data_IF_435321439161
#
_entry.id   IF_435321439161
#
_cell.length_a   1.000
_cell.length_b   1.000
_cell.length_c   1.000
_cell.angle_alpha   90.00
_cell.angle_beta   90.00
_cell.angle_gamma   90.00
#
_symmetry.space_group_name_H-M   'P 1'
#
loop_
_entity.id
_entity.type
_entity.pdbx_description
1 polymer ?
#
# COMPACT_ATOMS: atom_id res chain seq x y z
N UNK A 1 12.57 -34.28 28.68
CA UNK A 1 13.34 -33.90 27.25
C UNK A 1 12.19 -33.14 26.68
N UNK A 2 12.36 -32.25 25.99
CA UNK A 2 11.56 -32.00 24.94
C UNK A 2 11.40 -32.55 23.83
N UNK A 3 10.20 -33.14 23.06
CA UNK A 3 10.27 -34.03 22.08
C UNK A 3 11.33 -33.19 20.56
N UNK A 4 12.39 -33.59 20.33
CA UNK A 4 13.37 -33.27 19.14
C UNK A 4 12.55 -33.07 17.57
N UNK A 5 11.42 -34.17 17.87
CA UNK A 5 10.43 -33.42 16.66
C UNK A 5 9.38 -31.97 16.69
N UNK A 6 9.18 -31.52 18.12
CA UNK A 6 8.43 -30.26 17.83
C UNK A 6 8.89 -29.12 18.14
N UNK A 7 9.92 -28.85 18.12
CA UNK A 7 11.53 -27.91 18.15
C UNK A 7 11.72 -27.94 16.45
N UNK A 8 11.62 -29.01 15.90
CA UNK A 8 11.91 -29.23 14.34
C UNK A 8 10.48 -28.66 13.60
N UNK A 9 9.31 -29.22 14.16
CA UNK A 9 8.25 -28.58 13.55
C UNK A 9 7.91 -27.31 13.56
N UNK A 10 8.71 -26.36 14.79
CA UNK A 10 8.02 -24.94 15.24
C UNK A 10 9.22 -24.42 14.10
N UNK A 11 10.60 -24.69 13.96
CA UNK A 11 11.67 -24.34 12.95
C UNK A 11 11.15 -24.45 11.59
N UNK A 12 10.75 -25.37 10.95
CA UNK A 12 10.57 -25.98 9.80
C UNK A 12 9.11 -24.66 9.17
N UNK A 13 8.20 -24.84 10.36
CA UNK A 13 7.01 -23.55 9.72
C UNK A 13 7.54 -22.64 10.21
N UNK A 14 8.19 -22.09 10.30
CA UNK A 14 9.52 -20.70 10.89
C UNK A 14 10.05 -19.90 9.52
N UNK A 15 10.19 -21.16 9.23
CA UNK A 15 11.24 -21.59 7.65
C UNK A 15 10.86 -20.93 6.40
N UNK A 16 9.51 -21.84 6.56
CA UNK A 16 8.67 -21.78 5.37
C UNK A 16 8.07 -20.65 5.19
N UNK A 17 7.42 -19.61 6.44
CA UNK A 17 6.98 -18.65 6.31
C UNK A 17 7.99 -17.46 6.09
N UNK A 18 9.08 -17.75 6.33
CA UNK A 18 10.00 -16.75 5.69
C UNK A 18 10.48 -16.51 4.46
N UNK A 19 10.57 -17.42 3.40
CA UNK A 19 11.26 -17.95 2.63
C UNK A 19 10.06 -18.01 1.69
N UNK A 20 8.98 -17.39 1.36
CA UNK A 20 7.96 -17.48 0.28
C UNK A 20 7.38 -15.64 0.81
N UNK A 21 7.87 -14.44 0.65
CA UNK A 21 6.98 -13.42 0.21
C UNK A 21 6.64 -12.88 -1.48
N UNK A 22 7.58 -13.57 -2.10
CA UNK A 22 7.59 -13.32 -3.91
C UNK A 22 7.19 -14.97 -4.43
N UNK A 23 6.23 -14.68 -4.43
CA UNK A 23 5.84 -15.74 -5.87
C UNK A 23 4.53 -14.41 -6.59
N UNK A 24 5.01 -12.92 -6.87
CA UNK A 24 4.13 -12.20 -6.90
C UNK A 24 4.97 -11.69 -8.68
N UNK A 25 4.29 -12.35 -9.73
CA UNK A 25 4.26 -12.03 -11.18
C UNK A 25 4.86 -10.15 -11.02
N UNK A 26 5.54 -9.77 -12.07
CA UNK A 26 6.43 -8.78 -12.28
C UNK A 26 5.28 -8.08 -12.63
N UNK A 27 4.62 -7.51 -12.92
CA UNK A 27 3.45 -6.56 -14.04
C UNK A 27 4.23 -5.46 -14.02
N UNK A 28 3.68 -5.00 -15.40
CA UNK A 28 4.17 -3.94 -16.24
C UNK A 28 4.57 -2.69 -15.56
N UNK A 29 3.23 -2.34 -14.49
CA UNK A 29 3.24 -1.22 -13.43
C UNK A 29 4.09 -1.00 -12.45
N UNK A 30 4.85 -2.30 -11.85
CA UNK A 30 5.05 -2.40 -10.82
C UNK A 30 4.47 -2.79 -9.51
N UNK A 31 5.18 -3.49 -8.77
CA UNK A 31 4.87 -3.74 -7.54
C UNK A 31 3.94 -3.44 -6.70
N UNK A 32 3.27 -3.86 -6.44
CA UNK A 32 1.94 -3.49 -5.24
C UNK A 32 2.16 -3.17 -4.02
N UNK A 33 2.70 -2.28 -3.35
CA UNK A 33 3.52 -1.18 -2.70
C UNK A 33 2.32 -1.36 -0.92
N UNK A 34 2.07 -2.12 -0.31
CA UNK A 34 1.97 -1.84 0.94
C UNK A 34 1.46 -0.77 1.76
N UNK A 35 0.75 0.16 2.40
CA UNK A 35 0.37 1.65 3.14
C UNK A 35 1.99 1.25 4.03
N UNK A 36 2.11 2.79 4.32
CA UNK A 36 3.38 2.82 5.52
C UNK A 36 2.83 2.32 7.12
N UNK A 37 1.18 2.44 6.97
CA UNK A 37 0.97 2.22 8.25
C UNK A 37 1.01 0.33 8.19
N UNK A 38 0.87 -0.21 7.30
CA UNK A 38 1.07 -1.62 7.41
C UNK A 38 2.05 -2.20 8.32
N UNK A 39 3.53 -1.33 7.74
CA UNK A 39 5.01 -1.94 8.77
C UNK A 39 4.92 -1.69 9.55
N UNK A 40 4.25 -0.10 10.10
CA UNK A 40 3.96 0.27 11.53
C UNK A 40 3.28 -0.19 12.27
N UNK A 41 2.18 -0.92 12.07
CA UNK A 41 1.30 -2.12 12.63
C UNK A 41 1.95 -3.18 12.88
N UNK A 42 2.45 -3.84 11.81
CA UNK A 42 3.58 -5.38 11.98
C UNK A 42 4.77 -4.41 13.10
N UNK A 43 5.61 -3.67 12.91
CA UNK A 43 6.31 -3.56 13.65
C UNK A 43 5.69 -3.49 15.35
N UNK A 44 4.82 -2.26 15.77
CA UNK A 44 3.61 -2.79 17.13
C UNK A 44 3.50 -3.49 17.70
N UNK A 45 2.78 -4.82 17.00
CA UNK A 45 2.19 -6.19 17.13
C UNK A 45 3.69 -6.74 17.65
N UNK A 46 4.32 -6.76 16.70
CA UNK A 46 5.49 -7.73 17.12
C UNK A 46 6.45 -7.51 18.28
N UNK A 47 6.27 -6.02 18.49
CA UNK A 47 6.67 -5.62 19.81
C UNK A 47 5.83 -6.02 21.18
N UNK A 48 4.40 -5.70 21.25
CA UNK A 48 3.41 -6.31 21.93
C UNK A 48 3.67 -7.97 22.23
N UNK A 49 3.82 -8.39 21.15
CA UNK A 49 3.87 -9.93 21.21
C UNK A 49 5.17 -10.66 22.05
N UNK A 50 6.22 -9.47 21.02
CA UNK A 50 7.50 -9.91 21.98
C UNK A 50 7.59 -9.87 23.60
N UNK A 51 7.11 -8.93 23.59
CA UNK A 51 7.06 -8.20 25.39
C UNK A 51 6.24 -8.79 26.28
N UNK A 52 5.05 -9.36 25.88
CA UNK A 52 3.58 -10.00 26.12
C UNK A 52 4.43 -11.80 26.32
N UNK A 53 5.30 -12.52 25.44
CA UNK A 53 5.75 -13.46 25.19
C UNK A 53 6.75 -13.26 26.47
N UNK A 54 7.53 -12.44 26.44
CA UNK A 54 8.98 -12.58 27.47
C UNK A 54 8.32 -12.37 29.06
N UNK A 55 7.36 -11.43 29.06
CA UNK A 55 6.95 -11.48 30.46
C UNK A 55 6.15 -12.74 30.76
N UNK A 56 5.60 -13.93 29.94
CA UNK A 56 4.59 -14.97 30.16
C UNK A 56 5.73 -16.02 30.24
N UNK A 57 7.18 -15.56 30.06
CA UNK A 57 8.30 -16.81 30.01
C UNK A 57 9.27 -16.49 31.50
N UNK A 58 8.72 -15.28 32.14
CA UNK A 58 10.00 -15.14 33.17
C UNK A 58 8.56 -15.25 34.42
N UNK A 59 7.37 -15.46 34.13
CA UNK A 59 6.49 -15.83 35.21
C UNK A 59 6.48 -17.31 35.04
N UNK A 60 6.61 -18.00 34.21
CA UNK A 60 6.54 -19.36 34.32
C UNK A 60 8.06 -20.36 35.49
N UNK A 61 7.41 -21.14 36.26
CA UNK A 61 7.83 -21.41 36.97
C UNK A 61 8.73 -22.89 36.42
N UNK A 62 8.31 -23.71 35.64
CA UNK A 62 8.57 -24.54 35.07
C UNK A 62 9.47 -24.52 33.76
N UNK A 63 10.45 -25.12 34.01
CA UNK A 63 11.83 -24.74 33.17
C UNK A 63 11.43 -25.34 31.61
N UNK A 64 11.14 -26.01 31.14
CA UNK A 64 10.57 -26.68 29.54
C UNK A 64 10.25 -25.24 28.92
N UNK A 65 8.87 -25.03 30.05
CA UNK A 65 8.03 -24.18 29.26
C UNK A 65 8.37 -22.72 29.19
N UNK A 66 9.14 -21.84 30.01
CA UNK A 66 10.02 -21.08 30.40
C UNK A 66 10.58 -20.81 29.24
N UNK A 67 11.98 -21.91 28.84
CA UNK A 67 12.46 -21.85 27.91
C UNK A 67 12.12 -21.83 26.71
N UNK A 68 10.86 -22.20 26.35
CA UNK A 68 10.00 -22.12 25.21
C UNK A 68 9.47 -21.04 24.86
N UNK A 69 8.51 -20.27 26.06
CA UNK A 69 8.27 -19.20 25.86
C UNK A 69 8.99 -18.17 25.76
N UNK A 70 10.71 -17.60 26.53
CA UNK A 70 11.64 -17.31 25.71
C UNK A 70 12.02 -17.10 24.69
N UNK A 71 12.11 -18.45 24.40
CA UNK A 71 12.90 -18.88 22.76
C UNK A 71 12.02 -18.09 21.55
N UNK A 72 10.26 -18.16 21.61
CA UNK A 72 9.39 -17.66 21.00
C UNK A 72 9.66 -15.92 20.82
N UNK A 73 9.97 -15.37 22.35
CA UNK A 73 9.64 -13.96 22.09
C UNK A 73 11.21 -13.74 20.91
N UNK A 74 12.43 -14.47 20.80
CA UNK A 74 13.26 -14.11 19.61
C UNK A 74 12.29 -13.78 18.59
N UNK A 75 11.41 -14.72 18.05
CA UNK A 75 10.49 -14.73 16.63
C UNK A 75 10.43 -13.11 16.47
N UNK A 76 9.23 -12.50 17.32
CA UNK A 76 8.98 -11.05 16.82
C UNK A 76 10.01 -10.20 17.16
N UNK A 77 11.37 -10.48 18.04
CA UNK A 77 12.45 -9.73 17.73
C UNK A 77 12.85 -9.44 16.14
N UNK A 78 13.02 -10.89 15.59
CA UNK A 78 13.45 -10.81 14.43
C UNK A 78 12.71 -10.13 13.20
N UNK A 79 11.01 -10.44 13.14
CA UNK A 79 10.44 -9.81 12.62
C UNK A 79 10.21 -8.62 12.73
N UNK A 80 10.75 -7.55 14.18
CA UNK A 80 10.34 -6.41 14.18
C UNK A 80 11.78 -5.89 13.38
N UNK A 81 12.64 -5.98 13.94
CA UNK A 81 13.98 -6.05 13.33
C UNK A 81 14.38 -6.27 11.99
N UNK A 82 13.58 -6.80 10.88
CA UNK A 82 13.54 -6.99 9.83
C UNK A 82 12.97 -5.64 8.96
N UNK A 83 11.82 -5.41 9.76
CA UNK A 83 10.99 -4.42 9.39
C UNK A 83 11.76 -2.84 9.44
N UNK A 84 12.44 -2.55 10.68
CA UNK A 84 13.49 -1.56 11.00
C UNK A 84 14.54 -1.50 9.62
N UNK A 85 15.41 -2.71 9.31
CA UNK A 85 16.60 -2.40 8.97
C UNK A 85 16.19 -2.87 7.49
N UNK A 86 15.41 -3.91 7.30
CA UNK A 86 15.48 -4.29 6.17
C UNK A 86 14.78 -3.38 4.88
N UNK A 87 13.55 -2.83 5.42
CA UNK A 87 12.64 -2.14 4.88
C UNK A 87 13.10 -0.62 4.47
N UNK A 88 13.46 -0.37 3.34
CA UNK A 88 13.56 1.45 3.03
C UNK A 88 12.38 1.71 2.54
N UNK A 89 12.15 2.75 4.02
CA UNK A 89 10.81 3.47 4.16
C UNK A 89 11.17 4.47 3.19
N UNK A 90 11.87 4.95 3.00
CA UNK A 90 12.84 5.83 2.02
C UNK A 90 12.34 6.15 0.62
N UNK A 91 13.15 4.91 0.25
CA UNK A 91 12.31 4.61 -1.26
C UNK A 91 11.19 3.72 -1.76
N UNK A 92 10.44 3.29 -0.64
CA UNK A 92 8.87 3.01 -0.42
C UNK A 92 8.29 4.43 -0.43
N UNK A 93 8.86 5.69 -0.10
CA UNK A 93 7.83 6.45 -0.35
C UNK A 93 8.34 7.18 -1.00
N UNK A 94 9.23 7.44 -1.97
CA UNK A 94 9.93 7.96 -3.58
C UNK A 94 8.62 7.09 -4.21
N UNK A 95 8.87 6.41 -4.17
CA UNK A 95 7.95 5.19 -4.89
C UNK A 95 6.13 4.86 -4.86
N UNK A 96 5.86 5.46 -3.87
CA UNK A 96 4.50 5.81 -3.69
C UNK A 96 4.13 7.62 -4.38
N UNK A 97 5.07 8.27 -3.83
CA UNK A 97 5.23 9.33 -4.30
C UNK A 97 4.98 9.54 -6.03
N UNK A 98 5.97 8.87 -6.68
CA UNK A 98 5.60 8.86 -7.91
C UNK A 98 4.68 8.31 -8.53
N UNK A 99 4.20 7.31 -8.23
CA UNK A 99 2.96 6.77 -8.36
C UNK A 99 2.13 7.66 -8.39
N UNK A 100 1.51 8.17 -7.11
CA UNK A 100 1.10 9.28 -6.97
C UNK A 100 0.88 10.51 -7.90
N UNK A 101 2.12 10.55 -8.21
CA UNK A 101 2.49 11.82 -9.41
C UNK A 101 2.14 11.94 -10.81
N UNK A 102 1.89 10.29 -10.98
CA UNK A 102 1.42 9.86 -12.25
C UNK A 102 -0.07 9.73 -12.27
N UNK A 103 -0.88 9.35 -11.26
CA UNK A 103 -2.21 9.34 -11.16
C UNK A 103 -2.90 11.13 -11.26
N UNK A 104 -1.98 11.94 -10.41
CA UNK A 104 -1.86 12.99 -10.24
C UNK A 104 -2.06 13.83 -12.35
N UNK A 105 -1.03 13.48 -12.48
CA UNK A 105 -0.68 13.84 -13.97
C UNK A 105 -1.66 13.14 -14.94
N UNK A 106 -2.44 12.14 -14.99
CA UNK A 106 -3.06 11.64 -15.54
C UNK A 106 -4.80 12.49 -15.10
N UNK A 107 -5.08 12.46 -14.15
CA UNK A 107 -6.17 13.35 -13.50
C UNK A 107 -6.08 14.87 -14.26
N UNK A 108 -5.05 15.65 -14.32
CA UNK A 108 -4.40 16.84 -15.07
C UNK A 108 -4.81 16.51 -16.47
N UNK A 109 -4.51 15.79 -17.26
CA UNK A 109 -4.71 15.54 -18.71
C UNK A 109 -6.32 15.55 -18.76
N UNK A 110 -7.41 14.88 -17.68
CA UNK A 110 -8.35 14.60 -17.66
C UNK A 110 -9.02 16.20 -17.44
N UNK A 111 -8.59 16.99 -16.22
CA UNK A 111 -9.36 18.16 -16.27
C UNK A 111 -8.76 19.32 -17.35
N UNK A 112 -7.92 19.05 -18.15
CA UNK A 112 -7.82 20.04 -19.49
C UNK A 112 -8.66 19.43 -20.51
N UNK A 113 -9.09 18.13 -20.41
CA UNK A 113 -10.06 17.60 -21.42
C UNK A 113 -11.42 17.94 -20.80
N UNK A 114 -11.68 18.08 -19.43
CA UNK A 114 -13.26 18.64 -19.28
C UNK A 114 -13.24 20.06 -19.82
N UNK A 115 -12.03 21.10 -19.28
CA UNK A 115 -12.30 22.68 -19.46
C UNK A 115 -12.22 22.27 -20.97
N UNK A 116 -11.53 22.03 -21.99
CA UNK A 116 -11.97 22.12 -23.42
C UNK A 116 -13.25 21.55 -23.52
N UNK A 117 -13.92 20.47 -23.46
CA UNK A 117 -15.35 20.15 -23.80
C UNK A 117 -16.39 20.85 -22.97
N UNK A 118 -15.92 21.64 -22.22
CA UNK A 118 -16.88 22.43 -21.07
C UNK A 118 -16.98 23.94 -22.17
N UNK A 119 -16.02 24.24 -22.34
CA UNK A 119 -15.92 25.35 -23.39
C UNK A 119 -16.53 25.20 -25.06
N UNK A 120 -16.83 24.13 -25.82
CA UNK A 120 -17.20 23.73 -26.64
C UNK A 120 -18.71 23.43 -26.34
N UNK A 121 -19.01 22.53 -25.70
CA UNK A 121 -20.64 22.06 -25.16
C UNK A 121 -21.21 22.74 -23.99
N UNK A 122 -20.74 23.62 -23.33
CA UNK A 122 -21.21 24.69 -21.90
C UNK A 122 -21.37 23.07 -20.94
N UNK A 123 -21.08 22.37 -21.33
CA UNK A 123 -21.32 21.04 -19.71
C UNK A 123 -20.60 20.43 -19.67
N UNK A 124 -19.82 19.30 -18.36
CA UNK A 124 -18.96 18.58 -18.16
C UNK A 124 -19.46 17.50 -18.79
N UNK A 125 -18.30 16.38 -19.15
CA UNK A 125 -18.26 14.71 -19.03
C UNK A 125 -18.80 14.16 -18.07
N UNK A 126 -20.07 13.13 -17.65
CA UNK A 126 -20.62 12.78 -16.63
C UNK A 126 -20.04 11.57 -17.20
N UNK A 127 -19.81 10.91 -18.34
CA UNK A 127 -20.00 9.28 -18.05
C UNK A 127 -17.60 9.09 -18.24
N UNK A 128 -17.56 8.54 -17.56
CA UNK A 128 -16.12 7.78 -17.35
C UNK A 128 -15.86 7.22 -18.43
N UNK A 129 -16.61 6.68 -19.19
CA UNK A 129 -15.97 5.27 -20.67
C UNK A 129 -16.15 6.95 -21.57
N UNK A 130 -17.11 7.75 -21.77
CA UNK A 130 -16.58 8.72 -22.73
C UNK A 130 -15.70 9.41 -22.71
N UNK A 131 -15.46 9.58 -21.75
CA UNK A 131 -14.27 10.50 -20.64
C UNK A 131 -13.03 9.42 -21.36
N UNK A 132 -13.21 8.39 -21.31
CA UNK A 132 -11.94 7.45 -21.22
C UNK A 132 -11.42 7.37 -23.19
N UNK A 133 -12.69 7.46 -24.15
CA UNK A 133 -12.65 7.64 -25.66
C UNK A 133 -11.80 9.14 -25.99
N UNK A 134 -12.25 10.12 -24.97
CA UNK A 134 -12.02 11.38 -25.46
C UNK A 134 -10.28 11.29 -24.68
N UNK A 135 -9.89 10.89 -23.70
CA UNK A 135 -8.30 11.60 -23.76
C UNK A 135 -7.89 10.62 -23.95
N UNK A 136 -8.18 9.20 -24.17
CA UNK A 136 -7.03 8.48 -25.51
C UNK A 136 -6.75 9.41 -27.10
N UNK A 137 -7.13 9.75 -27.37
CA UNK A 137 -6.88 10.98 -27.89
C UNK A 137 -5.98 11.89 -28.16
N UNK A 138 -5.88 12.34 -26.45
CA UNK A 138 -5.35 13.49 -25.99
C UNK A 138 -4.07 13.57 -25.07
N UNK A 139 -2.79 12.58 -25.65
CA UNK A 139 -1.45 12.51 -24.19
C UNK A 139 -1.80 11.34 -24.02
N UNK A 140 -3.19 10.39 -24.01
CA UNK A 140 -3.10 9.13 -23.23
C UNK A 140 -3.08 9.20 -21.61
N UNK A 141 -3.94 8.47 -21.41
CA UNK A 141 -4.04 7.54 -20.03
C UNK A 141 -3.28 6.86 -19.01
N UNK A 142 -2.03 7.00 -18.55
CA UNK A 142 -1.62 6.05 -18.20
C UNK A 142 -1.85 4.61 -17.97
N UNK A 143 -1.70 3.34 -18.29
CA UNK A 143 -2.06 2.17 -18.41
C UNK A 143 -1.91 1.55 -16.49
N UNK A 144 -1.31 2.24 -16.11
CA UNK A 144 -1.06 1.90 -14.94
C UNK A 144 -1.61 2.50 -13.62
N UNK A 145 -2.65 3.66 -14.37
CA UNK A 145 -3.63 4.52 -13.19
C UNK A 145 -4.95 4.23 -13.50
N UNK A 146 -5.93 3.55 -12.74
CA UNK A 146 -7.48 3.64 -12.93
C UNK A 146 -7.95 4.68 -12.38
N UNK A 147 -8.65 4.81 -13.02
CA UNK A 147 -10.05 6.23 -12.95
C UNK A 147 -11.00 5.39 -11.40
N UNK A 148 -11.22 5.44 -10.88
CA UNK A 148 -12.10 5.03 -9.67
C UNK A 148 -13.82 5.63 -10.15
N UNK A 149 -13.60 6.88 -9.77
CA UNK A 149 -14.98 7.68 -10.18
C UNK A 149 -15.11 9.19 -10.75
N UNK A 150 -15.81 9.62 -11.42
CA UNK A 150 -16.39 10.82 -11.63
C UNK A 150 -16.87 11.15 -11.41
N UNK A 151 -17.95 12.39 -11.06
CA UNK A 151 -19.10 13.08 -11.01
C UNK A 151 -19.10 14.65 -11.33
N UNK A 152 -19.74 14.60 -12.40
CA UNK A 152 -19.64 16.29 -12.58
C UNK A 152 -20.67 16.78 -12.51
N UNK A 153 -21.11 17.84 -12.13
CA UNK A 153 -22.29 18.46 -11.27
C UNK A 153 -22.38 19.62 -12.99
N UNK A 154 -23.32 20.83 -12.49
CA UNK A 154 -23.29 21.95 -13.40
C UNK A 154 -22.21 23.11 -13.65
N UNK A 155 -21.63 22.89 -12.39
CA UNK A 155 -20.40 24.35 -12.09
C UNK A 155 -18.92 23.56 -11.71
N UNK A 156 -19.45 22.22 -10.96
CA UNK A 156 -17.61 21.51 -10.77
C UNK A 156 -18.17 20.38 -10.77
N UNK A 157 -16.71 19.87 -11.05
CA UNK A 157 -16.59 18.17 -11.44
C UNK A 157 -15.27 18.06 -10.38
N UNK A 158 -15.79 16.31 -9.74
CA UNK A 158 -14.98 15.26 -9.23
C UNK A 158 -14.40 14.33 -9.58
N UNK A 159 -13.22 13.88 -9.71
CA UNK A 159 -12.50 12.68 -9.81
C UNK A 159 -11.60 12.06 -8.93
N UNK A 160 -11.56 10.90 -9.40
CA UNK A 160 -10.68 9.89 -8.11
C UNK A 160 -10.04 8.97 -9.12
N UNK A 161 -8.60 8.93 -8.84
CA UNK A 161 -8.00 8.08 -9.42
C UNK A 161 -6.99 7.51 -8.74
N UNK A 162 -6.61 6.33 -8.76
CA UNK A 162 -5.21 5.75 -8.31
C UNK A 162 -4.55 4.93 -9.31
N UNK A 163 -3.15 4.74 -8.40
CA UNK A 163 -2.62 4.04 -9.22
C UNK A 163 -2.23 2.30 -8.98
N UNK A 164 -2.19 1.55 -10.05
CA UNK A 164 -2.60 -0.06 -9.75
C UNK A 164 -1.45 -0.52 -7.99
N UNK A 165 -0.63 -0.05 -8.42
CA UNK A 165 0.66 -0.25 -7.49
C UNK A 165 0.48 0.91 -6.07
N UNK A 166 0.09 1.80 -6.07
CA UNK A 166 0.04 2.83 -5.05
C UNK A 166 -1.05 2.54 -3.91
N UNK A 167 -1.17 2.77 -2.86
CA UNK A 167 -2.11 2.30 -1.86
C UNK A 167 -2.82 3.55 -1.78
N UNK A 168 -2.79 4.68 -1.95
CA UNK A 168 -3.48 5.85 -1.88
C UNK A 168 -4.84 6.18 -3.30
N UNK A 169 -5.34 6.81 -3.19
CA UNK A 169 -6.18 7.34 -4.16
C UNK A 169 -6.24 9.04 -4.13
N UNK A 170 -6.17 9.29 -5.12
CA UNK A 170 -6.01 10.71 -5.43
C UNK A 170 -7.40 11.50 -5.72
N UNK A 171 -7.90 12.72 -5.53
CA UNK A 171 -8.71 13.11 -5.38
C UNK A 171 -8.30 14.35 -6.25
N UNK A 172 -9.17 14.97 -7.55
CA UNK A 172 -9.31 16.13 -8.30
C UNK A 172 -10.47 16.65 -8.04
N UNK A 173 -11.05 17.83 -7.36
CA UNK A 173 -11.94 18.93 -7.70
C UNK A 173 -11.71 20.15 -8.61
N UNK A 174 -12.61 20.48 -9.29
CA UNK A 174 -12.30 21.45 -10.18
C UNK A 174 -12.32 22.86 -9.72
N UNK A 175 -12.81 22.98 -8.42
CA UNK A 175 -12.55 24.29 -7.75
C UNK A 175 -11.41 24.27 -7.35
N UNK A 176 -10.72 23.53 -6.63
CA UNK A 176 -9.55 23.39 -5.51
C UNK A 176 -8.32 22.67 -5.77
N UNK A 177 -8.23 21.99 -7.18
CA UNK A 177 -6.98 20.85 -7.62
C UNK A 177 -6.83 19.60 -7.01
N UNK A 178 -6.45 18.97 -7.39
CA UNK A 178 -5.04 17.92 -7.17
C UNK A 178 -5.71 18.11 -5.46
N UNK A 179 -5.90 16.96 -4.65
CA UNK A 179 -5.72 16.43 -3.34
C UNK A 179 -3.69 16.32 -3.17
N UNK A 180 -3.33 15.99 -3.92
CA UNK A 180 -1.94 15.79 -4.01
C UNK A 180 -1.04 17.31 -3.46
N UNK A 181 -1.62 18.27 -3.91
CA UNK A 181 -0.89 19.62 -3.36
C UNK A 181 -1.33 20.02 -2.16
N UNK A 182 -2.19 19.38 -1.60
CA UNK A 182 -2.52 19.87 -0.31
C UNK A 182 -2.04 19.25 1.03
N UNK A 183 -1.01 18.16 0.87
CA UNK A 183 -0.78 17.47 2.00
C UNK A 183 0.86 17.63 1.74
#
# INVERSE_FOLDING_TARGET
MPNKTFCNGVMISFLTVFMFPDIISANDCGDVIKPLSYFDKISRYSLFICFGLFAIGILIDRKPEKVIALSLSIVPLVVWGYVQFMVDFTELKKNVFAYNALAEGTLANIAEAQDRYKSEQGVFLKDLQELYSHVAGSQGINPCVRILKINAGFSQWIAEAKHVSSPHTIKWDSSSGSSLKKG
#
